data_IF_779817692208
#
_entry.id   IF_779817692208
#
_cell.length_a   1.000
_cell.length_b   1.000
_cell.length_c   1.000
_cell.angle_alpha   90.00
_cell.angle_beta   90.00
_cell.angle_gamma   90.00
#
_symmetry.space_group_name_H-M   'P 1'
#
loop_
_entity.id
_entity.type
_entity.pdbx_description
1 polymer ?
#
# COMPACT_ATOMS: atom_id res chain seq x y z
N UNK A 1 -41.60 -1.83 -24.86
CA UNK A 1 -40.59 -2.41 -24.85
C UNK A 1 -39.37 -1.63 -24.76
N UNK A 2 -38.74 -0.89 -23.41
CA UNK A 2 -37.83 0.34 -22.97
C UNK A 2 -36.89 -0.64 -23.77
N UNK A 3 -35.95 -0.20 -25.01
CA UNK A 3 -34.64 -1.04 -25.20
C UNK A 3 -33.67 -0.49 -24.12
N UNK A 4 -32.79 -1.93 -23.78
CA UNK A 4 -32.13 -1.45 -22.70
C UNK A 4 -31.16 -0.71 -22.80
N UNK A 5 -30.87 0.79 -21.95
CA UNK A 5 -30.01 1.35 -22.09
C UNK A 5 -28.34 0.77 -22.24
N UNK A 6 -27.83 1.28 -23.08
CA UNK A 6 -26.93 0.70 -23.89
C UNK A 6 -25.75 1.15 -22.45
N UNK A 7 -24.67 -0.14 -22.23
CA UNK A 7 -23.61 0.06 -21.37
C UNK A 7 -22.73 0.86 -21.04
N UNK A 8 -23.27 2.15 -21.49
CA UNK A 8 -22.23 3.50 -22.32
C UNK A 8 -21.28 3.32 -23.30
N UNK A 9 -20.79 3.92 -23.38
CA UNK A 9 -19.30 3.93 -24.20
C UNK A 9 -18.32 3.64 -23.97
N UNK A 10 -17.02 2.75 -24.30
CA UNK A 10 -15.79 2.62 -23.73
C UNK A 10 -14.78 3.58 -24.17
N UNK A 11 -15.09 4.41 -25.09
CA UNK A 11 -13.73 5.36 -25.39
C UNK A 11 -14.90 6.66 -25.17
N UNK A 12 -14.02 7.69 -24.37
CA UNK A 12 -14.91 8.97 -24.11
C UNK A 12 -14.95 10.15 -24.88
N UNK A 13 -13.86 9.97 -25.73
CA UNK A 13 -14.15 10.40 -27.20
C UNK A 13 -14.74 10.36 -28.49
N UNK A 14 -15.44 9.13 -28.04
CA UNK A 14 -16.33 8.94 -29.13
C UNK A 14 -17.90 9.53 -28.42
N UNK A 15 -17.97 10.06 -26.93
CA UNK A 15 -19.20 10.52 -26.78
C UNK A 15 -19.59 12.16 -27.48
N UNK A 16 -20.65 12.13 -28.01
CA UNK A 16 -21.14 13.24 -28.73
C UNK A 16 -22.78 13.67 -28.19
N UNK A 17 -22.69 14.85 -27.54
CA UNK A 17 -22.10 16.01 -27.22
C UNK A 17 -20.61 15.33 -26.10
N UNK A 18 -19.13 16.16 -26.21
CA UNK A 18 -18.84 15.72 -25.23
C UNK A 18 -18.83 16.56 -24.04
N UNK A 19 -19.53 16.58 -23.13
CA UNK A 19 -20.00 17.63 -21.81
C UNK A 19 -19.81 16.74 -20.95
N UNK A 20 -19.32 18.00 -19.49
CA UNK A 20 -18.74 17.16 -18.39
C UNK A 20 -19.92 16.19 -17.51
N UNK A 21 -21.11 16.78 -17.68
CA UNK A 21 -22.39 15.76 -17.89
C UNK A 21 -22.62 14.43 -18.19
N UNK A 22 -22.18 15.04 -19.64
CA UNK A 22 -22.37 13.50 -20.83
C UNK A 22 -21.20 12.66 -20.22
N UNK A 23 -20.16 13.11 -19.74
CA UNK A 23 -18.90 12.25 -19.41
C UNK A 23 -19.10 11.37 -17.80
N UNK A 24 -19.43 12.46 -17.09
CA UNK A 24 -19.92 11.69 -16.07
C UNK A 24 -20.92 10.73 -15.56
N UNK A 25 -21.88 10.62 -16.43
CA UNK A 25 -23.30 9.93 -17.17
C UNK A 25 -22.70 8.91 -17.55
N UNK A 26 -21.63 8.85 -18.33
CA UNK A 26 -21.25 7.82 -19.10
C UNK A 26 -20.55 7.09 -18.05
N UNK A 27 -20.08 7.23 -16.93
CA UNK A 27 -18.96 6.70 -16.03
C UNK A 27 -20.30 5.98 -15.00
N UNK A 28 -21.57 6.69 -15.03
CA UNK A 28 -22.21 6.17 -13.88
C UNK A 28 -23.03 5.26 -14.32
N UNK A 29 -23.26 5.13 -15.76
CA UNK A 29 -24.15 4.10 -16.60
C UNK A 29 -23.38 2.77 -16.07
N UNK A 30 -21.73 3.22 -16.67
CA UNK A 30 -21.10 1.95 -16.55
C UNK A 30 -20.47 1.23 -15.55
N UNK A 31 -20.63 2.47 -14.61
CA UNK A 31 -20.13 2.09 -13.19
C UNK A 31 -21.16 0.78 -12.44
N UNK A 32 -22.85 1.44 -12.43
CA UNK A 32 -23.60 0.57 -12.24
C UNK A 32 -23.78 -0.84 -13.15
N UNK A 33 -23.04 -1.00 -14.22
CA UNK A 33 -22.83 -2.54 -14.53
C UNK A 33 -21.58 -3.43 -14.15
N UNK A 34 -20.81 -2.84 -13.20
CA UNK A 34 -19.50 -3.18 -13.21
C UNK A 34 -18.18 -2.89 -14.19
N UNK A 35 -18.28 -1.98 -14.61
CA UNK A 35 -17.56 -1.71 -15.92
C UNK A 35 -16.59 -0.46 -15.55
N UNK A 36 -15.73 -1.02 -14.73
CA UNK A 36 -15.26 0.11 -13.98
C UNK A 36 -13.89 1.12 -14.52
N UNK A 37 -13.79 0.57 -16.01
CA UNK A 37 -12.35 0.81 -17.26
C UNK A 37 -13.41 1.83 -17.83
N UNK A 38 -12.66 3.04 -18.49
CA UNK A 38 -13.60 3.70 -19.75
C UNK A 38 -11.99 4.42 -20.20
N UNK A 39 -11.77 4.07 -21.73
CA UNK A 39 -10.50 5.01 -22.67
C UNK A 39 -10.70 6.49 -22.69
N UNK A 40 -10.10 7.34 -22.55
CA UNK A 40 -9.81 8.53 -22.67
C UNK A 40 -8.91 9.09 -24.00
N UNK A 41 -9.08 8.55 -24.94
CA UNK A 41 -7.92 8.21 -25.99
C UNK A 41 -6.63 7.07 -25.93
N UNK A 42 -5.39 7.78 -25.20
CA UNK A 42 -4.23 7.34 -24.43
C UNK A 42 -4.70 6.76 -23.12
N UNK A 43 -5.27 7.42 -22.51
CA UNK A 43 -5.35 7.51 -20.93
C UNK A 43 -6.52 6.58 -20.97
N UNK A 44 -6.75 6.13 -19.70
CA UNK A 44 -7.39 5.34 -18.73
C UNK A 44 -8.00 5.99 -17.86
N UNK A 45 -9.56 5.87 -17.51
CA UNK A 45 -10.05 6.21 -16.01
C UNK A 45 -10.73 4.76 -15.91
N UNK A 46 -10.37 5.14 -14.46
CA UNK A 46 -10.62 3.85 -13.44
C UNK A 46 -11.19 4.25 -12.23
N UNK A 47 -12.52 3.55 -12.45
CA UNK A 47 -13.43 4.14 -11.28
C UNK A 47 -13.29 3.18 -10.33
N UNK A 48 -13.08 3.34 -8.71
CA UNK A 48 -12.80 2.40 -7.90
C UNK A 48 -13.80 1.74 -7.59
N UNK A 49 -14.45 0.21 -7.56
CA UNK A 49 -15.70 -0.44 -7.42
C UNK A 49 -15.95 -0.39 -5.40
N UNK A 50 -14.40 -0.37 -4.90
CA UNK A 50 -14.25 -0.85 -3.18
C UNK A 50 -15.05 -1.91 -2.99
N UNK A 51 -14.97 -3.10 -3.92
CA UNK A 51 -15.12 -4.60 -3.81
C UNK A 51 -14.47 -5.26 -5.00
N UNK A 52 -14.15 -6.83 -4.72
CA UNK A 52 -13.56 -7.23 -5.76
C UNK A 52 -14.27 -7.20 -7.38
N UNK A 53 -13.86 -7.75 -8.37
CA UNK A 53 -14.37 -7.95 -9.31
C UNK A 53 -13.71 -8.77 -10.21
N UNK A 54 -13.79 -10.48 -10.62
CA UNK A 54 -13.43 -10.86 -11.44
C UNK A 54 -13.45 -10.85 -12.53
N UNK A 55 -12.06 -9.47 -12.65
CA UNK A 55 -11.87 -9.01 -14.13
C UNK A 55 -10.33 -9.22 -14.18
N UNK A 56 -9.77 -9.79 -13.13
CA UNK A 56 -8.34 -10.28 -13.01
C UNK A 56 -7.58 -11.31 -13.29
N UNK A 57 -7.70 -11.82 -14.52
CA UNK A 57 -7.03 -13.20 -15.28
C UNK A 57 -5.82 -13.40 -15.89
N UNK A 58 -5.47 -14.70 -15.48
CA UNK A 58 -3.71 -14.70 -16.46
C UNK A 58 -4.53 -15.07 -17.70
N UNK A 59 -5.41 -15.73 -18.03
CA UNK A 59 -6.22 -15.71 -19.31
C UNK A 59 -6.56 -14.06 -19.95
N UNK A 60 -6.84 -13.61 -19.46
CA UNK A 60 -6.97 -12.29 -19.98
C UNK A 60 -6.12 -11.38 -20.24
N UNK A 61 -5.20 -12.15 -19.55
CA UNK A 61 -3.47 -10.97 -19.55
C UNK A 61 -3.14 -11.67 -21.20
N UNK A 62 -3.10 -13.28 -21.18
CA UNK A 62 -2.68 -13.22 -22.76
C UNK A 62 -3.95 -13.12 -23.53
N UNK A 63 -5.01 -12.96 -23.41
CA UNK A 63 -6.20 -12.51 -24.54
C UNK A 63 -5.41 -10.86 -24.85
N UNK A 64 -5.00 -10.04 -23.97
CA UNK A 64 -4.52 -8.76 -24.39
C UNK A 64 -3.06 -8.71 -25.10
N UNK A 65 -2.46 -9.79 -24.84
CA UNK A 65 -1.60 -10.11 -25.41
C UNK A 65 -1.33 -10.49 -26.77
N UNK A 66 -2.37 -10.94 -27.08
CA UNK A 66 -3.00 -11.87 -28.34
C UNK A 66 -3.26 -10.33 -29.79
N UNK A 67 -4.36 -9.90 -28.85
CA UNK A 67 -4.09 -8.86 -29.80
C UNK A 67 -3.74 -7.27 -29.59
N UNK A 68 -4.11 -6.99 -31.18
CA UNK A 68 -3.67 -5.35 -30.81
C UNK A 68 -4.41 -4.35 -30.16
N UNK A 69 -3.80 -3.45 -29.44
CA UNK A 69 -4.57 -2.56 -28.74
C UNK A 69 -5.77 -1.69 -29.19
N UNK A 70 -6.77 -1.61 -28.06
CA UNK A 70 -8.12 -0.80 -28.71
C UNK A 70 -9.01 -1.85 -29.39
N UNK A 71 -8.81 -3.11 -29.74
CA UNK A 71 -9.82 -3.64 -30.44
C UNK A 71 -10.33 -5.16 -29.14
N UNK A 72 -10.10 -4.72 -27.61
CA UNK A 72 -10.42 -5.72 -26.74
C UNK A 72 -11.15 -4.11 -26.52
N UNK A 73 -11.93 -4.24 -25.24
CA UNK A 73 -12.72 -3.33 -24.03
C UNK A 73 -11.76 -2.72 -23.13
N UNK A 74 -12.04 -1.65 -22.48
CA UNK A 74 -11.15 -0.56 -21.72
C UNK A 74 -10.48 -1.60 -20.36
N UNK A 75 -9.34 -1.85 -20.44
CA UNK A 75 -8.85 -2.41 -19.54
C UNK A 75 -7.06 -2.03 -19.39
N UNK A 76 -6.78 -2.21 -17.75
CA UNK A 76 -5.46 -1.81 -17.06
C UNK A 76 -4.74 -2.74 -18.15
N UNK A 77 -4.81 -4.08 -17.86
CA UNK A 77 -3.98 -4.68 -19.16
C UNK A 77 -3.67 -4.28 -20.71
N UNK A 78 -4.66 -3.32 -21.34
CA UNK A 78 -4.68 -2.89 -22.54
C UNK A 78 -3.29 -1.86 -22.21
N UNK A 79 -3.22 -0.97 -21.59
CA UNK A 79 -2.21 0.18 -21.14
C UNK A 79 -0.71 -0.78 -20.75
N UNK A 80 -0.92 -2.20 -20.22
CA UNK A 80 0.18 -2.57 -19.38
C UNK A 80 1.07 -3.63 -20.29
N UNK A 81 0.42 -3.94 -21.72
CA UNK A 81 0.71 -5.05 -22.51
C UNK A 81 1.11 -3.96 -23.38
N UNK A 82 0.63 -3.05 -23.91
CA UNK A 82 1.06 -2.08 -24.83
C UNK A 82 2.62 -1.50 -24.66
N UNK A 83 2.49 -1.05 -23.24
CA UNK A 83 4.04 -0.16 -22.25
C UNK A 83 5.12 -1.48 -23.01
N UNK A 84 4.89 -2.86 -22.09
CA UNK A 84 5.49 -4.16 -22.67
C UNK A 84 5.64 -4.29 -23.65
N UNK A 85 5.19 -4.57 -25.11
CA UNK A 85 5.48 -4.26 -26.74
C UNK A 85 6.35 -3.50 -26.62
N UNK A 86 6.27 -2.15 -26.20
CA UNK A 86 7.50 -1.36 -26.37
C UNK A 86 8.66 -1.32 -25.84
N UNK A 87 8.53 -2.05 -24.84
CA UNK A 87 9.91 -2.19 -24.06
C UNK A 87 10.06 -3.42 -24.88
N UNK A 88 10.10 -4.81 -25.55
CA UNK A 88 10.31 -5.94 -25.88
C UNK A 88 10.62 -5.91 -27.30
N UNK A 89 9.47 -4.95 -28.08
CA UNK A 89 9.76 -5.05 -29.49
C UNK A 89 10.31 -3.65 -30.23
N UNK A 90 10.73 -2.53 -29.61
CA UNK A 90 11.41 -1.22 -29.56
C UNK A 90 12.29 -0.91 -29.07
N UNK A 91 12.86 -1.79 -27.97
CA UNK A 91 14.14 -1.60 -26.56
C UNK A 91 14.24 -0.45 -26.37
N UNK A 92 12.71 0.56 -25.81
CA UNK A 92 12.06 1.79 -25.60
C UNK A 92 11.41 1.74 -24.00
N UNK A 93 12.12 2.31 -22.94
CA UNK A 93 11.90 2.53 -21.94
C UNK A 93 10.25 3.36 -21.33
N UNK A 94 9.44 2.80 -20.59
CA UNK A 94 8.14 3.11 -20.33
C UNK A 94 7.78 3.05 -19.48
N UNK A 95 6.75 4.24 -18.67
CA UNK A 95 6.26 4.65 -17.92
C UNK A 95 4.70 4.69 -17.75
N UNK A 96 4.12 3.68 -16.51
CA UNK A 96 2.64 4.24 -16.26
C UNK A 96 2.63 4.89 -14.92
N UNK A 97 1.96 6.23 -15.31
CA UNK A 97 2.00 6.65 -14.10
C UNK A 97 0.25 6.81 -13.68
N UNK A 98 0.01 6.33 -12.58
CA UNK A 98 -1.43 6.37 -12.10
C UNK A 98 -1.24 7.25 -10.70
N UNK A 99 -2.72 7.96 -11.21
CA UNK A 99 -2.82 9.58 -10.37
C UNK A 99 -4.07 9.33 -9.79
N UNK A 100 -4.77 9.92 -8.54
CA UNK A 100 -6.47 10.01 -8.09
C UNK A 100 -5.72 10.42 -6.61
N UNK A 101 -7.04 10.93 -5.67
CA UNK A 101 -7.73 10.84 -4.83
C UNK A 101 -6.57 9.98 -3.59
N UNK A 102 -6.71 10.37 -2.54
CA UNK A 102 -6.86 9.02 -1.56
C UNK A 102 -7.94 8.03 -1.89
N UNK A 103 -7.75 6.90 -1.44
CA UNK A 103 -8.68 6.10 -1.92
C UNK A 103 -8.93 5.25 -3.35
N UNK A 104 -8.30 6.34 -4.15
CA UNK A 104 -9.05 6.27 -5.22
C UNK A 104 -8.50 4.38 -6.48
N UNK A 105 -7.96 3.75 -5.24
CA UNK A 105 -7.44 2.63 -5.86
C UNK A 105 -5.78 2.33 -6.77
N UNK A 106 -5.23 3.76 -6.62
CA UNK A 106 -3.77 3.40 -6.92
C UNK A 106 -3.13 2.12 -6.92
N UNK A 107 -2.39 1.59 -5.88
CA UNK A 107 -1.72 0.53 -5.31
C UNK A 107 -2.40 -0.70 -6.08
N UNK A 108 -3.77 -0.72 -6.01
CA UNK A 108 -4.19 -1.47 -6.57
C UNK A 108 -3.67 -1.90 -7.98
N UNK A 109 -4.34 -0.68 -9.06
CA UNK A 109 -3.53 -0.88 -9.68
C UNK A 109 -2.21 -0.91 -10.16
N UNK A 110 -1.27 -0.34 -9.30
CA UNK A 110 0.29 -0.82 -9.73
C UNK A 110 0.48 -2.24 -9.82
N UNK A 111 -0.41 -2.87 -8.38
CA UNK A 111 0.10 -4.27 -8.28
C UNK A 111 -0.43 -5.10 -9.69
N UNK A 112 -1.90 -4.74 -10.21
CA UNK A 112 -2.36 -5.75 -11.44
C UNK A 112 -1.53 -5.16 -12.55
N UNK A 113 -0.94 -3.94 -12.89
CA UNK A 113 0.12 -3.69 -13.90
C UNK A 113 1.34 -4.77 -13.74
N UNK A 114 1.94 -5.11 -12.26
CA UNK A 114 2.83 -5.41 -11.99
C UNK A 114 3.12 -7.00 -12.73
N UNK A 115 1.95 -7.44 -11.88
CA UNK A 115 1.51 -9.00 -12.08
C UNK A 115 1.22 -8.78 -14.16
N UNK A 116 0.72 -8.37 -14.42
CA UNK A 116 0.29 -8.40 -15.92
C UNK A 116 1.69 -8.57 -16.70
N UNK A 117 2.54 -7.24 -16.51
CA UNK A 117 4.06 -7.01 -16.78
C UNK A 117 4.42 -8.60 -16.65
N UNK A 118 4.66 -9.44 -15.56
CA UNK A 118 5.06 -10.17 -15.28
C UNK A 118 4.76 -11.25 -16.30
N UNK A 119 3.40 -11.76 -16.41
CA UNK A 119 2.53 -12.99 -17.26
C UNK A 119 2.82 -12.19 -18.46
N UNK A 120 3.36 -11.14 -18.92
CA UNK A 120 3.75 -10.65 -20.15
C UNK A 120 4.19 -11.30 -20.36
N UNK A 121 5.49 -11.11 -19.69
CA UNK A 121 7.15 -11.59 -19.83
C UNK A 121 7.51 -12.79 -19.77
N UNK A 122 6.46 -13.52 -18.92
CA UNK A 122 7.02 -14.97 -18.71
C UNK A 122 5.92 -15.63 -20.00
N UNK A 123 7.14 -15.70 -20.91
CA UNK A 123 6.71 -16.77 -21.90
C UNK A 123 6.17 -17.90 -21.89
N UNK A 124 5.56 -18.68 -22.28
CA UNK A 124 4.84 -19.81 -21.77
C UNK A 124 5.43 -21.25 -21.92
N UNK A 125 6.86 -21.41 -21.74
CA UNK A 125 7.83 -21.61 -21.11
C UNK A 125 8.34 -22.09 -19.19
N UNK A 126 7.99 -23.34 -19.19
CA UNK A 126 8.07 -23.40 -17.60
C UNK A 126 8.81 -22.94 -17.22
N UNK A 127 9.79 -22.01 -17.30
CA UNK A 127 11.18 -21.49 -16.69
C UNK A 127 10.48 -21.04 -15.04
N UNK A 128 10.63 -21.50 -14.08
CA UNK A 128 10.37 -20.73 -13.05
C UNK A 128 10.69 -20.03 -11.96
N UNK A 129 11.71 -19.02 -13.29
CA UNK A 129 12.09 -17.98 -12.16
C UNK A 129 11.65 -16.64 -12.27
N UNK A 130 10.78 -16.34 -13.58
CA UNK A 130 10.19 -15.02 -13.67
C UNK A 130 8.62 -15.00 -12.89
N UNK A 131 8.11 -15.94 -12.27
CA UNK A 131 7.07 -15.86 -11.69
C UNK A 131 7.44 -15.81 -10.11
N UNK A 132 8.79 -16.09 -9.23
CA UNK A 132 9.57 -15.75 -8.26
C UNK A 132 9.42 -14.86 -7.77
N UNK A 133 10.30 -13.80 -9.44
CA UNK A 133 10.83 -12.63 -9.04
C UNK A 133 9.83 -11.48 -8.75
N UNK A 134 8.28 -11.76 -9.91
CA UNK A 134 7.61 -10.91 -9.59
C UNK A 134 6.81 -11.36 -8.22
N UNK A 135 6.66 -12.48 -7.61
CA UNK A 135 6.23 -12.73 -5.94
C UNK A 135 6.95 -11.65 -4.96
N UNK A 136 8.50 -11.54 -4.75
CA UNK A 136 9.33 -11.14 -4.53
C UNK A 136 9.12 -9.85 -4.58
N UNK A 137 8.92 -9.29 -5.71
CA UNK A 137 8.36 -7.50 -5.91
C UNK A 137 6.83 -7.37 -5.20
N UNK A 138 6.03 -8.22 -5.18
CA UNK A 138 4.45 -7.63 -4.84
C UNK A 138 4.90 -8.13 -3.11
N UNK A 139 5.33 -8.57 -2.66
CA UNK A 139 6.02 -9.15 -1.19
C UNK A 139 6.64 -7.88 -0.72
N UNK A 140 7.63 -7.48 -1.45
CA UNK A 140 8.23 -6.05 -0.35
C UNK A 140 7.25 -4.78 -0.73
N UNK A 141 6.11 -5.09 -1.99
CA UNK A 141 5.23 -3.69 -2.18
C UNK A 141 4.56 -4.08 -0.60
N UNK A 142 4.01 -5.16 0.08
CA UNK A 142 3.10 -5.63 1.04
C UNK A 142 4.25 -5.34 2.29
N UNK A 143 5.44 -5.28 2.48
CA UNK A 143 6.53 -4.86 3.09
C UNK A 143 6.24 -3.40 3.79
N UNK A 144 6.63 -2.28 2.28
CA UNK A 144 6.20 -0.76 2.18
C UNK A 144 4.89 -0.64 2.46
N UNK A 145 3.69 -1.15 2.32
CA UNK A 145 2.56 -0.99 2.87
C UNK A 145 2.41 -1.09 4.58
N UNK A 146 3.10 -1.97 4.98
CA UNK A 146 3.09 -2.09 6.29
C UNK A 146 3.78 -0.72 7.26
N UNK A 147 5.00 -0.32 6.38
CA UNK A 147 5.65 0.41 7.00
C UNK A 147 5.69 2.42 6.34
N UNK A 148 5.21 2.32 5.69
CA UNK A 148 4.22 3.40 5.24
C UNK A 148 3.16 3.93 4.89
N UNK A 149 2.03 2.90 4.78
CA UNK A 149 0.75 3.09 5.12
C UNK A 149 0.34 3.15 6.50
N UNK A 150 -0.88 4.31 6.81
CA UNK A 150 -1.38 4.48 7.96
C UNK A 150 -3.26 4.35 8.03
N UNK A 151 -3.96 4.40 8.96
CA UNK A 151 -4.93 4.58 8.94
C UNK A 151 -5.86 6.42 9.04
N UNK A 152 -6.09 6.64 8.19
CA UNK A 152 -6.59 8.29 8.28
C UNK A 152 -8.22 8.14 8.24
N UNK A 153 -8.38 9.27 8.39
CA UNK A 153 -10.35 9.57 8.91
C UNK A 153 -11.01 8.93 7.48
N UNK A 154 -10.53 9.21 6.19
CA UNK A 154 -10.87 9.05 4.96
C UNK A 154 -10.54 7.55 4.31
N UNK A 155 -9.68 6.97 4.89
CA UNK A 155 -8.78 5.85 4.24
C UNK A 155 -8.22 4.90 5.03
N UNK A 156 -8.70 3.72 5.44
CA UNK A 156 -8.11 2.60 6.58
C UNK A 156 -6.77 2.25 6.20
N UNK A 157 -6.07 2.47 4.87
CA UNK A 157 -4.83 2.04 4.49
C UNK A 157 -4.40 3.43 3.04
N UNK A 158 -4.18 4.27 4.23
CA UNK A 158 -3.20 5.04 2.86
C UNK A 158 -2.05 5.15 2.88
N UNK A 159 -1.54 5.03 1.79
CA UNK A 159 0.18 5.07 1.79
C UNK A 159 0.75 6.74 1.88
N UNK A 160 1.68 7.12 2.98
CA UNK A 160 1.58 8.38 3.33
C UNK A 160 3.26 8.00 2.67
N UNK A 161 3.10 7.81 1.75
CA UNK A 161 4.56 8.07 0.70
C UNK A 161 4.15 7.82 -0.52
N UNK A 162 5.21 8.17 -1.38
CA UNK A 162 5.15 8.27 -3.22
C UNK A 162 5.95 6.65 -3.39
N UNK A 163 5.87 6.25 -4.28
CA UNK A 163 6.32 4.79 -4.99
C UNK A 163 6.42 4.34 -6.23
N UNK A 164 7.78 4.62 -6.38
CA UNK A 164 8.38 4.13 -7.93
C UNK A 164 8.42 2.51 -7.93
N UNK A 165 7.95 2.12 -8.65
CA UNK A 165 8.45 0.55 -9.24
C UNK A 165 8.80 0.20 -10.68
N UNK A 166 10.13 -0.10 -10.84
CA UNK A 166 11.18 -0.13 -11.80
C UNK A 166 11.02 -2.01 -11.90
N UNK A 167 10.78 -2.21 -13.21
CA UNK A 167 10.78 -3.63 -13.40
C UNK A 167 11.48 -4.00 -15.00
N UNK A 168 12.94 -4.50 -14.91
CA UNK A 168 14.16 -4.41 -15.73
C UNK A 168 12.97 -6.03 -16.62
N UNK A 169 13.48 -6.28 -18.00
CA UNK A 169 13.50 -6.85 -18.98
C UNK A 169 14.44 -7.27 -19.27
N UNK A 170 15.12 -8.21 -20.12
CA UNK A 170 16.07 -8.84 -20.71
C UNK A 170 15.67 -8.71 -21.99
N UNK A 171 16.58 -8.88 -23.80
CA UNK A 171 16.54 -8.90 -24.44
C UNK A 171 15.30 -9.64 -25.23
N UNK A 172 15.17 -11.06 -24.54
CA UNK A 172 14.17 -11.55 -24.71
C UNK A 172 12.85 -11.19 -24.01
N UNK A 173 12.48 -10.38 -23.42
CA UNK A 173 11.15 -9.58 -22.93
C UNK A 173 10.53 -10.57 -21.29
N UNK A 174 12.13 -11.25 -20.83
CA UNK A 174 11.81 -12.02 -19.74
C UNK A 174 12.33 -11.13 -18.49
N UNK A 175 11.05 -10.98 -17.24
CA UNK A 175 11.85 -10.06 -16.30
C UNK A 175 12.87 -10.19 -15.75
N UNK A 176 13.86 -9.29 -15.76
CA UNK A 176 15.34 -9.96 -14.91
C UNK A 176 15.60 -9.38 -13.76
N UNK A 177 14.48 -8.15 -12.97
CA UNK A 177 14.35 -7.40 -11.80
C UNK A 177 13.35 -6.46 -11.97
N UNK A 178 13.78 -6.06 -10.42
CA UNK A 178 13.24 -5.07 -10.16
C UNK A 178 13.35 -4.02 -9.13
N UNK A 179 13.30 -2.70 -9.11
CA UNK A 179 13.98 -1.66 -8.10
C UNK A 179 12.37 -0.94 -7.67
N UNK A 180 12.01 -0.62 -6.10
CA UNK A 180 11.60 0.30 -5.39
C UNK A 180 12.05 1.47 -4.83
N UNK A 181 11.80 2.52 -5.68
CA UNK A 181 12.05 3.64 -5.37
C UNK A 181 10.86 4.44 -3.97
N UNK A 182 11.43 5.01 -3.28
CA UNK A 182 10.44 5.60 -2.35
C UNK A 182 10.97 6.52 -1.96
N UNK A 183 9.42 7.45 -2.11
CA UNK A 183 9.43 9.16 -2.12
C UNK A 183 8.40 9.55 -1.09
N UNK A 184 9.01 10.76 -0.27
CA UNK A 184 8.19 11.47 0.96
C UNK A 184 7.50 10.90 1.86
N UNK A 185 8.26 10.08 2.55
CA UNK A 185 7.37 9.33 3.68
C UNK A 185 6.93 10.71 4.52
N UNK A 186 5.55 10.41 5.29
CA UNK A 186 5.90 11.51 6.11
C UNK A 186 5.74 11.13 7.77
N UNK A 187 7.68 11.26 7.48
CA UNK A 187 7.89 11.04 8.58
C UNK A 187 7.89 11.94 10.19
N UNK A 188 6.79 12.62 10.14
CA UNK A 188 6.60 13.24 11.28
C UNK A 188 4.65 12.88 12.09
N UNK A 189 3.91 11.51 10.80
CA UNK A 189 3.67 11.20 11.71
C UNK A 189 3.80 10.11 12.93
N UNK A 190 5.07 9.56 12.62
CA UNK A 190 6.02 9.03 13.85
C UNK A 190 5.81 9.45 15.35
N UNK A 191 5.89 11.19 15.62
CA UNK A 191 5.76 11.81 16.42
C UNK A 191 4.48 12.70 16.49
N UNK A 192 3.27 12.94 15.85
CA UNK A 192 2.38 13.57 15.65
C UNK A 192 1.43 12.68 15.14
N UNK A 193 -0.12 12.39 15.65
CA UNK A 193 -1.23 11.96 14.54
C UNK A 193 -2.41 12.66 15.02
N UNK A 194 -2.90 13.21 13.72
CA UNK A 194 -4.05 13.97 13.67
C UNK A 194 -5.20 12.67 14.85
N UNK A 195 -5.80 14.14 15.62
CA UNK A 195 -6.92 13.38 15.90
C UNK A 195 -7.91 12.33 14.85
N UNK A 196 -8.16 10.82 15.19
CA UNK A 196 -9.03 10.47 14.66
C UNK A 196 -8.45 9.37 13.51
N UNK A 197 -6.60 9.87 13.44
CA UNK A 197 -6.28 9.01 12.32
C UNK A 197 -5.12 7.90 13.39
N UNK A 198 -4.72 7.11 12.47
CA UNK A 198 -3.78 5.88 13.37
C UNK A 198 -1.80 6.26 12.81
N UNK A 199 -0.93 6.19 13.45
CA UNK A 199 0.40 5.99 13.04
C UNK A 199 0.69 4.74 11.88
N UNK A 200 1.58 4.32 11.69
CA UNK A 200 2.12 2.92 10.74
C UNK A 200 1.46 2.02 11.24
N UNK A 201 0.77 1.30 10.21
CA UNK A 201 0.53 -0.29 10.65
C UNK A 201 1.48 -0.86 10.87
N UNK A 202 2.91 -0.72 10.60
CA UNK A 202 4.03 -2.07 11.25
C UNK A 202 3.86 -2.09 12.89
N UNK A 203 3.69 -0.88 13.55
CA UNK A 203 3.71 -0.42 14.93
C UNK A 203 2.64 -1.16 15.70
N UNK A 204 1.36 -1.34 15.07
CA UNK A 204 0.21 -1.97 15.49
C UNK A 204 0.63 -3.37 15.41
N UNK A 205 1.14 -3.52 13.85
CA UNK A 205 0.90 -4.86 13.88
C UNK A 205 2.65 -6.05 14.40
N UNK A 206 3.37 -5.35 14.87
CA UNK A 206 4.50 -6.13 15.61
C UNK A 206 3.81 -6.13 17.24
N UNK A 207 3.07 -5.12 17.53
CA UNK A 207 2.79 -5.23 18.98
C UNK A 207 1.28 -6.40 19.15
N UNK A 208 1.22 -7.14 17.85
CA UNK A 208 -0.59 -7.79 17.78
C UNK A 208 0.47 -9.14 17.65
N UNK A 209 1.29 -9.18 16.18
CA UNK A 209 1.81 -10.20 15.68
C UNK A 209 3.17 -10.81 16.46
N UNK A 210 3.72 -10.10 17.03
CA UNK A 210 4.77 -10.81 17.56
C UNK A 210 4.84 -11.25 18.80
N UNK A 211 5.64 -12.26 18.94
CA UNK A 211 5.92 -13.69 19.97
C UNK A 211 5.83 -13.24 21.48
N UNK A 212 5.98 -13.55 22.47
CA UNK A 212 6.35 -13.56 24.00
C UNK A 212 7.59 -12.90 23.55
N UNK A 213 8.63 -13.57 22.95
CA UNK A 213 9.93 -13.59 23.48
C UNK A 213 10.55 -12.37 22.18
N UNK A 214 10.01 -12.17 20.97
CA UNK A 214 10.42 -10.66 20.75
C UNK A 214 10.11 -9.72 21.27
N UNK A 215 8.50 -9.39 21.97
CA UNK A 215 8.23 -8.71 22.58
C UNK A 215 8.90 -8.47 23.86
N UNK A 216 9.46 -9.70 24.63
CA UNK A 216 10.54 -9.71 25.74
C UNK A 216 11.41 -8.85 25.46
N UNK A 217 12.20 -9.43 24.35
CA UNK A 217 13.40 -8.68 23.81
C UNK A 217 13.64 -7.56 23.46
N UNK A 218 12.54 -6.55 22.57
CA UNK A 218 12.57 -5.28 22.72
C UNK A 218 11.56 -4.21 23.67
N UNK A 219 11.67 -5.31 24.64
CA UNK A 219 10.95 -4.62 25.92
C UNK A 219 9.36 -4.16 24.98
N UNK A 220 8.62 -4.62 24.68
CA UNK A 220 7.27 -4.02 24.25
C UNK A 220 6.29 -4.79 24.80
N UNK A 221 4.72 -4.57 25.14
CA UNK A 221 3.67 -4.53 25.91
C UNK A 221 2.45 -4.77 24.66
N UNK A 222 1.94 -5.66 24.78
CA UNK A 222 1.07 -5.59 23.57
C UNK A 222 -0.29 -4.63 23.65
N UNK A 223 -0.61 -3.79 24.93
CA UNK A 223 -1.23 -2.76 24.88
C UNK A 223 -0.38 -1.32 24.26
N UNK A 224 -1.19 -1.31 22.79
CA UNK A 224 -0.83 0.06 22.31
C UNK A 224 -0.76 1.30 22.99
N UNK A 225 -2.20 1.23 24.11
CA UNK A 225 -2.78 2.35 24.58
C UNK A 225 -1.65 2.78 25.24
N UNK A 226 -0.24 2.11 26.02
CA UNK A 226 1.02 2.58 26.67
C UNK A 226 1.45 3.55 25.78
N UNK A 227 1.88 3.55 24.91
CA UNK A 227 2.83 4.29 23.88
C UNK A 227 2.11 5.55 23.44
N UNK A 228 2.52 6.38 23.70
CA UNK A 228 2.01 7.73 23.42
C UNK A 228 2.10 7.88 21.35
N UNK A 229 3.19 7.34 21.13
CA UNK A 229 2.86 7.35 19.66
C UNK A 229 1.63 6.88 18.85
N UNK A 230 1.85 5.98 19.28
CA UNK A 230 0.59 5.31 18.61
C UNK A 230 -1.24 5.57 19.67
N UNK A 231 -1.23 6.57 20.44
CA UNK A 231 -2.32 7.09 20.96
C UNK A 231 -2.23 8.56 19.67
N UNK A 232 -3.40 8.88 19.22
CA UNK A 232 -3.80 10.38 18.68
C UNK A 232 -3.40 11.06 19.78
N UNK A 233 -3.13 12.31 19.12
CA UNK A 233 -3.06 14.01 20.07
C UNK A 233 -4.71 14.06 20.71
N UNK A 234 -5.49 13.35 21.25
CA UNK A 234 -6.51 13.20 22.21
C UNK A 234 -6.37 12.27 23.82
N UNK A 235 -5.43 11.50 23.59
CA UNK A 235 -5.75 10.79 24.81
C UNK A 235 -4.89 11.44 25.93
N UNK A 236 -4.04 12.78 25.73
CA UNK A 236 -3.39 13.83 26.89
C UNK A 236 -3.89 15.04 27.17
N UNK A 237 -4.76 15.03 27.41
CA UNK A 237 -5.39 16.43 28.27
C UNK A 237 -6.67 16.08 29.02
N UNK A 238 -6.50 15.98 30.43
CA UNK A 238 -7.44 15.70 31.34
C UNK A 238 -6.76 15.65 32.31
N UNK A 239 -5.97 16.64 33.07
CA UNK A 239 -5.58 16.61 34.58
C UNK A 239 -7.22 16.61 35.26
N UNK A 240 -6.41 16.20 36.31
CA UNK A 240 -7.23 16.39 37.63
C UNK A 240 -7.00 14.71 38.66
N UNK A 241 -6.30 15.67 39.61
CA UNK A 241 -5.54 14.56 40.66
C UNK A 241 -7.11 13.85 41.71
N UNK A 242 -6.32 12.50 41.81
CA UNK A 242 -7.10 12.18 42.89
C UNK A 242 -8.29 11.48 42.71
N UNK A 243 -8.07 10.19 41.88
CA UNK A 243 -9.50 9.10 42.49
C UNK A 243 -9.33 7.97 41.98
N UNK A 244 -9.19 6.82 42.98
CA UNK A 244 -9.07 5.35 42.42
C UNK A 244 -9.82 5.51 41.24
N UNK A 245 -9.45 4.26 39.84
CA UNK A 245 -10.65 4.16 38.69
C UNK A 245 -11.53 2.79 39.50
N UNK A 246 -12.57 3.33 40.14
CA UNK A 246 -13.89 2.41 39.65
C UNK A 246 -14.22 2.11 38.28
N UNK A 247 -14.48 0.97 37.92
CA UNK A 247 -14.99 0.93 36.79
C UNK A 247 -15.55 1.40 35.70
N UNK A 248 -15.17 2.17 35.17
CA UNK A 248 -15.66 2.76 34.24
C UNK A 248 -16.05 1.99 32.96
N UNK A 249 -17.31 1.73 32.42
CA UNK A 249 -17.64 0.47 31.31
C UNK A 249 -16.82 1.26 30.52
N UNK A 250 -16.24 1.01 29.28
CA UNK A 250 -15.30 1.15 27.95
C UNK A 250 -16.56 1.61 27.00
N UNK A 251 -16.12 2.70 26.17
CA UNK A 251 -17.07 3.48 25.30
C UNK A 251 -17.42 2.25 24.26
N UNK A 252 -18.23 1.90 23.99
CA UNK A 252 -18.75 0.41 23.14
C UNK A 252 -17.31 0.26 21.98
N UNK A 253 -17.17 -0.93 22.36
CA UNK A 253 -16.08 -1.37 21.33
C UNK A 253 -17.08 -1.23 19.91
N UNK A 254 -17.03 -0.40 18.87
CA UNK A 254 -17.51 -0.40 17.52
C UNK A 254 -16.23 -1.52 17.03
N UNK A 255 -17.01 -2.84 16.96
CA UNK A 255 -16.32 -3.82 16.41
C UNK A 255 -15.49 -3.28 15.40
N UNK A 256 -14.43 -3.38 15.10
CA UNK A 256 -13.82 -3.67 14.25
C UNK A 256 -13.89 -4.75 13.31
N UNK A 257 -14.58 -3.95 11.51
CA UNK A 257 -15.17 -5.30 10.76
C UNK A 257 -14.40 -5.95 10.77
N UNK A 258 -14.79 -7.30 10.41
CA UNK A 258 -14.11 -8.24 10.48
C UNK A 258 -13.10 -8.84 9.13
N UNK A 259 -12.71 -7.51 8.42
CA UNK A 259 -12.01 -7.34 7.29
C UNK A 259 -10.37 -7.28 8.09
N UNK A 260 -10.11 -6.67 9.39
CA UNK A 260 -8.86 -6.73 10.28
C UNK A 260 -8.16 -8.26 10.05
N UNK A 261 -9.12 -9.23 10.25
CA UNK A 261 -8.07 -10.19 10.68
C UNK A 261 -7.26 -10.95 9.64
N UNK A 262 -7.55 -10.35 8.29
CA UNK A 262 -6.89 -10.90 6.79
C UNK A 262 -5.42 -10.09 6.79
N UNK A 263 -5.65 -9.10 7.31
CA UNK A 263 -4.52 -8.43 7.19
C UNK A 263 -2.69 -8.37 8.31
N UNK A 264 -3.41 -9.13 9.26
CA UNK A 264 -2.92 -9.70 10.53
C UNK A 264 -2.07 -10.91 10.54
N UNK A 265 -2.15 -11.75 9.03
CA UNK A 265 -1.39 -12.98 8.91
C UNK A 265 -0.03 -12.77 7.66
N UNK A 266 1.13 -11.54 8.55
CA UNK A 266 2.09 -11.64 8.46
C UNK A 266 3.26 -12.22 8.05
N UNK A 267 3.03 -13.66 9.24
CA UNK A 267 4.21 -14.17 9.59
C UNK A 267 4.39 -15.90 9.31
N UNK A 268 3.91 -16.49 8.29
CA UNK A 268 3.78 -17.79 7.90
C UNK A 268 4.33 -18.37 6.72
N UNK A 269 4.42 -17.33 5.76
CA UNK A 269 4.63 -18.05 4.50
C UNK A 269 5.88 -17.16 3.68
N UNK A 270 6.64 -16.38 4.17
CA UNK A 270 7.78 -15.77 3.62
C UNK A 270 9.07 -15.74 4.46
N UNK A 271 9.63 -16.64 3.60
CA UNK A 271 11.11 -17.59 4.23
C UNK A 271 11.89 -15.89 4.15
N UNK A 272 12.96 -15.23 4.97
CA UNK A 272 13.76 -14.09 5.25
C UNK A 272 14.69 -14.00 3.89
N UNK A 273 15.11 -15.75 4.05
CA UNK A 273 16.31 -15.92 2.94
C UNK A 273 15.72 -15.46 1.04
N UNK A 274 14.58 -15.78 1.45
CA UNK A 274 14.71 -15.39 -0.23
C UNK A 274 13.99 -13.87 -0.78
N UNK A 275 13.91 -12.99 0.16
CA UNK A 275 13.91 -11.12 -0.09
C UNK A 275 15.24 -10.75 -0.36
N UNK A 276 16.59 -11.44 0.54
CA UNK A 276 17.77 -10.70 0.57
C UNK A 276 18.67 -10.91 -0.35
N UNK A 277 18.14 -11.82 -1.30
CA UNK A 277 18.93 -12.18 -2.86
C UNK A 277 18.51 -11.65 -3.95
N UNK A 278 17.29 -10.94 -4.03
CA UNK A 278 16.77 -10.80 -5.35
C UNK A 278 16.41 -9.01 -5.07
N UNK A 279 16.39 -8.49 -4.07
CA UNK A 279 16.36 -6.85 -4.35
C UNK A 279 17.36 -6.38 -3.87
N UNK A 280 17.98 -5.40 -4.67
CA UNK A 280 19.48 -4.96 -4.45
C UNK A 280 19.14 -3.26 -4.01
N UNK A 281 19.12 -3.05 -2.88
CA UNK A 281 18.84 -1.30 -2.43
C UNK A 281 20.72 -0.99 -3.00
N UNK A 282 20.25 0.32 -4.07
CA UNK A 282 21.32 0.93 -4.15
C UNK A 282 22.25 1.47 -3.62
N UNK A 283 23.34 0.97 -2.45
CA UNK A 283 24.11 1.89 -1.31
C UNK A 283 24.43 3.25 -2.09
N UNK A 284 24.43 4.21 -2.91
CA UNK A 284 25.03 5.21 -3.15
C UNK A 284 23.69 6.57 -2.74
N UNK A 285 22.94 6.32 -3.06
CA UNK A 285 22.03 7.31 -1.83
C UNK A 285 22.01 7.33 -0.63
N UNK A 286 22.16 8.28 0.20
CA UNK A 286 21.54 8.08 1.69
C UNK A 286 20.77 7.97 1.97
N UNK A 287 19.90 7.06 1.68
CA UNK A 287 18.44 6.76 2.11
C UNK A 287 18.17 5.27 2.13
N UNK A 288 18.06 4.89 3.05
CA UNK A 288 17.61 3.50 3.48
C UNK A 288 18.42 2.35 3.24
N UNK A 289 19.18 2.05 4.51
CA UNK A 289 19.59 0.53 4.23
C UNK A 289 18.39 -0.29 4.82
N UNK A 290 17.99 -1.59 3.89
CA UNK A 290 17.15 -2.87 4.53
C UNK A 290 17.66 -3.08 6.08
N UNK A 291 17.48 -2.44 6.88
CA UNK A 291 18.13 -2.46 8.10
C UNK A 291 17.70 -4.23 8.49
N UNK A 292 19.21 -4.73 9.02
CA UNK A 292 19.26 -5.89 9.57
C UNK A 292 17.96 -6.36 10.40
N UNK A 293 17.59 -7.08 11.03
CA UNK A 293 16.47 -7.60 12.21
C UNK A 293 17.34 -6.83 13.48
N UNK A 294 18.15 -6.93 13.68
CA UNK A 294 19.29 -6.56 14.60
C UNK A 294 19.63 -4.83 14.85
N UNK A 295 19.68 -4.23 13.39
CA UNK A 295 19.45 -2.96 13.49
C UNK A 295 18.53 -2.03 13.85
N UNK A 296 17.22 -2.72 13.07
CA UNK A 296 15.78 -2.66 13.21
C UNK A 296 15.35 -2.55 14.87
N UNK A 297 16.34 -3.78 15.87
CA UNK A 297 16.19 -3.37 17.26
C UNK A 297 17.09 -2.74 17.72
N UNK A 298 17.88 -2.45 17.60
CA UNK A 298 18.93 -1.36 17.81
C UNK A 298 17.99 0.19 17.80
N UNK A 299 17.76 0.39 16.82
CA UNK A 299 16.66 1.65 17.09
C UNK A 299 15.64 1.49 17.56
N UNK A 300 14.78 0.47 17.62
CA UNK A 300 13.56 0.44 18.54
C UNK A 300 13.92 0.46 20.16
N UNK A 301 15.06 0.05 20.78
CA UNK A 301 15.78 0.10 21.83
C UNK A 301 16.24 1.46 21.77
N UNK A 302 17.06 1.97 20.96
CA UNK A 302 17.41 3.68 20.92
C UNK A 302 16.50 4.62 21.25
N UNK A 303 15.27 4.63 20.81
CA UNK A 303 14.00 5.42 20.72
C UNK A 303 13.30 5.10 22.08
N UNK A 304 13.50 3.90 22.31
CA UNK A 304 12.96 3.40 24.15
C UNK A 304 13.66 4.24 25.06
N UNK A 305 15.33 3.92 25.21
CA UNK A 305 16.23 4.75 26.12
C UNK A 305 15.87 5.82 26.12
N UNK A 306 15.39 7.02 24.66
CA UNK A 306 15.42 8.41 24.62
C UNK A 306 14.06 8.51 25.22
N UNK A 307 12.86 7.77 25.14
CA UNK A 307 11.88 7.81 26.55
C UNK A 307 11.90 7.75 27.42
N UNK A 308 12.92 6.76 27.77
CA UNK A 308 13.19 6.51 29.24
C UNK A 308 14.17 7.92 29.69
N UNK A 309 14.97 7.93 28.84
CA UNK A 309 15.68 9.37 30.04
C UNK A 309 14.83 10.79 29.57
N UNK A 310 13.85 11.35 28.45
CA UNK A 310 13.09 12.17 28.87
C UNK A 310 11.97 12.24 29.90
N UNK A 311 11.35 10.27 30.35
CA UNK A 311 10.61 10.51 31.86
C UNK A 311 11.53 11.23 32.81
N UNK A 312 12.64 10.20 33.00
CA UNK A 312 13.68 10.51 34.13
C UNK A 312 14.11 12.11 34.04
N UNK A 313 14.09 13.11 33.04
CA UNK A 313 14.25 14.45 33.50
C UNK A 313 12.68 15.19 33.41
N UNK A 314 12.25 14.86 32.95
CA UNK A 314 10.37 15.33 33.45
C UNK A 314 10.66 15.00 35.17
N UNK A 315 10.39 13.81 35.30
CA UNK A 315 10.43 13.71 37.35
C UNK A 315 11.72 14.31 38.13
N UNK A 316 12.85 14.76 37.67
CA UNK A 316 13.86 15.62 38.12
C UNK A 316 13.20 17.06 38.31
N UNK A 317 12.71 17.82 37.19
CA UNK A 317 12.57 18.87 37.02
C UNK A 317 11.03 19.28 37.88
N UNK A 318 10.10 18.46 38.39
CA UNK A 318 8.75 18.54 39.02
C UNK A 318 9.38 18.14 40.98
N UNK A 319 10.73 17.50 40.72
CA UNK A 319 11.01 17.28 41.61
C UNK A 319 11.53 18.48 42.87
N UNK A 320 12.24 19.00 42.04
CA UNK A 320 13.02 20.62 41.51
C UNK A 320 12.30 21.70 42.31
N UNK A 321 10.98 21.69 41.31
CA UNK A 321 9.64 22.73 41.82
C UNK A 321 9.06 22.60 42.37
N UNK A 322 8.94 21.17 43.50
CA UNK A 322 8.40 21.11 44.77
C UNK A 322 9.24 21.64 46.32
N UNK A 323 10.52 22.01 45.69
CA UNK A 323 11.73 21.99 46.86
C UNK A 323 11.87 23.35 46.88
N UNK A 324 11.41 24.03 45.99
CA UNK A 324 11.37 26.29 45.91
C UNK A 324 10.01 26.69 46.62
#
# INVERSE_FOLDING_TARGET
MVEPEPAGLGDAVLLAPLTEDSFLHNLHVRYKRDIIYTYVGNALVSVNPCRPLPIYSTELVRTYLARPPYLLPPHLYALTVTAYRWVRDRNENQCIVITGESGAGKTEAARVCLQCAVVAGSGGGGGGGGAGRGAALAAAGTLLEAFGNAATSRNHNASRFGKLLDIEFDFKGEPVGGHITHYLLEKERVCSVMEGERNFHVLYQLLAGGDAHLLKRLRLQRSWEHYRILCGAGAGAGGGAGASPRHAAPPAAARAPHADRDHFAFTKDCDEDDMKEWITCDSNDQGFQIMSDDEIVENILQINEQQEMQEDETEENIDMENDA
#
